data_IF_595416111329
#
_entry.id   IF_595416111329
#
_cell.length_a   1.000
_cell.length_b   1.000
_cell.length_c   1.000
_cell.angle_alpha   90.00
_cell.angle_beta   90.00
_cell.angle_gamma   90.00
#
_symmetry.space_group_name_H-M   'P 1'
#
loop_
_entity.id
_entity.type
_entity.pdbx_description
1 polymer ?
#
# COMPACT_ATOMS: atom_id res chain seq x y z
N UNK A 1 -14.84 -3.51 18.13
CA UNK A 1 -14.08 -3.00 16.39
C UNK A 1 -12.57 -3.33 16.79
N UNK A 2 -12.49 -4.35 16.44
CA UNK A 2 -11.30 -4.86 16.34
C UNK A 2 -10.51 -4.03 15.33
N UNK A 3 -10.93 -3.98 13.84
CA UNK A 3 -9.62 -3.58 12.86
C UNK A 3 -10.89 -2.47 12.41
N UNK A 4 -10.41 -1.46 12.06
CA UNK A 4 -10.87 -0.63 10.89
C UNK A 4 -9.98 -0.17 9.33
N UNK A 5 -10.90 -0.36 8.53
CA UNK A 5 -9.96 -0.53 7.22
C UNK A 5 -10.12 0.79 6.85
N UNK A 6 -9.54 1.69 6.11
CA UNK A 6 -8.75 2.93 6.21
C UNK A 6 -8.97 2.76 4.27
N UNK A 7 -9.51 3.66 3.69
CA UNK A 7 -9.65 3.44 2.31
C UNK A 7 -9.89 4.91 1.54
N UNK A 8 -8.75 5.52 1.37
CA UNK A 8 -8.45 7.02 0.52
C UNK A 8 -9.21 6.60 -0.75
N UNK A 9 -9.52 7.00 -1.76
CA UNK A 9 -10.07 7.26 -3.04
C UNK A 9 -10.15 8.52 -3.55
N UNK A 10 -9.69 8.63 -4.67
CA UNK A 10 -9.64 9.67 -5.75
C UNK A 10 -9.47 9.67 -7.02
N UNK A 11 -10.65 9.72 -7.69
CA UNK A 11 -10.80 9.55 -9.14
C UNK A 11 -10.62 7.40 -9.48
N UNK A 12 -11.54 7.15 -8.28
CA UNK A 12 -11.24 5.56 -8.17
C UNK A 12 -13.04 5.10 -8.94
N UNK A 13 -12.40 4.21 -10.18
CA UNK A 13 -13.71 3.52 -10.38
C UNK A 13 -13.57 1.71 -10.09
N UNK A 14 -12.92 1.45 -9.57
CA UNK A 14 -13.12 0.05 -8.60
C UNK A 14 -12.99 -0.05 -6.77
N UNK A 15 -13.35 1.56 -6.33
CA UNK A 15 -13.68 1.35 -5.25
C UNK A 15 -14.79 0.67 -4.33
N UNK A 16 -15.51 0.41 -5.62
CA UNK A 16 -17.41 -0.40 -5.12
C UNK A 16 -16.34 -1.84 -5.42
N UNK A 17 -16.12 -2.57 -5.91
CA UNK A 17 -15.40 -3.65 -6.02
C UNK A 17 -14.39 -4.01 -5.08
N UNK A 18 -13.62 -3.10 -4.92
CA UNK A 18 -12.50 -3.33 -3.35
C UNK A 18 -13.76 -3.51 -2.13
N UNK A 19 -14.49 -2.40 -1.78
CA UNK A 19 -15.12 -2.69 -0.78
C UNK A 19 -16.45 -4.27 -0.82
N UNK A 20 -16.79 -4.26 -1.76
CA UNK A 20 -17.60 -5.63 -1.77
C UNK A 20 -16.47 -6.82 -1.55
N UNK A 21 -15.51 -7.02 -2.22
CA UNK A 21 -14.41 -8.01 -1.93
C UNK A 21 -14.35 -8.07 -0.84
N UNK A 22 -13.50 -6.91 -0.29
CA UNK A 22 -13.27 -6.71 1.30
C UNK A 22 -14.63 -7.29 2.17
N UNK A 23 -15.92 -6.81 2.21
CA UNK A 23 -17.11 -7.54 3.10
C UNK A 23 -17.05 -8.55 3.06
N UNK A 24 -17.28 -9.69 1.48
CA UNK A 24 -17.42 -10.80 1.12
C UNK A 24 -16.10 -11.50 2.05
N UNK A 25 -14.96 -10.94 2.38
CA UNK A 25 -13.87 -11.96 2.59
C UNK A 25 -13.23 -11.47 4.22
N UNK A 26 -13.67 -10.22 5.12
CA UNK A 26 -13.53 -10.25 6.46
C UNK A 26 -14.38 -11.74 7.19
N UNK A 27 -13.53 -11.92 8.45
CA UNK A 27 -14.55 -12.59 9.70
C UNK A 27 -14.19 -11.95 10.43
N UNK A 28 -13.58 -10.90 10.82
CA UNK A 28 -13.85 -10.11 12.02
C UNK A 28 -14.27 -9.33 12.05
N UNK A 29 -14.91 -9.04 13.77
CA UNK A 29 -15.73 -7.47 13.61
C UNK A 29 -14.58 -6.47 13.51
N UNK A 30 -15.24 -6.37 11.80
CA UNK A 30 -14.21 -4.97 11.33
C UNK A 30 -15.14 -4.00 10.55
N UNK A 31 -14.86 -2.51 10.77
CA UNK A 31 -15.14 -1.71 9.40
C UNK A 31 -14.71 -1.29 8.33
N UNK A 32 -15.34 -0.57 8.09
CA UNK A 32 -14.67 -0.24 6.28
C UNK A 32 -15.42 1.38 6.67
N UNK A 33 -14.03 2.27 6.58
CA UNK A 33 -14.14 3.85 6.13
C UNK A 33 -13.63 4.18 5.11
N UNK A 34 -14.24 4.75 3.94
CA UNK A 34 -13.84 5.43 2.90
C UNK A 34 -13.47 6.88 2.71
N UNK A 35 -12.81 7.42 2.32
CA UNK A 35 -12.99 8.78 2.23
C UNK A 35 -12.63 9.09 0.93
N UNK A 36 -13.79 10.17 -0.03
CA UNK A 36 -13.29 9.89 -1.90
C UNK A 36 -12.92 11.78 -1.57
N UNK A 37 -11.83 12.07 -1.94
CA UNK A 37 -10.88 12.74 -2.04
C UNK A 37 -11.53 13.79 -3.06
N UNK A 38 -12.42 14.41 -2.34
CA UNK A 38 -13.43 15.54 -3.65
C UNK A 38 -14.32 15.26 -4.19
N UNK A 39 -14.02 13.79 -5.60
CA UNK A 39 -15.00 13.57 -6.61
C UNK A 39 -15.54 11.91 -5.79
N UNK A 40 -17.06 12.34 -6.19
CA UNK A 40 -17.74 10.73 -6.47
C UNK A 40 -17.28 9.60 -6.58
N UNK A 41 -17.02 8.56 -6.40
CA UNK A 41 -16.42 7.32 -6.79
C UNK A 41 -17.96 6.53 -8.03
N UNK A 42 -17.46 5.93 -9.34
CA UNK A 42 -18.06 5.95 -10.18
C UNK A 42 -17.46 4.44 -10.17
N UNK A 43 -18.48 3.26 -10.24
CA UNK A 43 -19.68 3.40 -9.66
C UNK A 43 -19.57 3.79 -8.17
N UNK A 44 -21.16 4.15 -7.91
CA UNK A 44 -21.18 4.44 -6.40
C UNK A 44 -20.86 3.23 -5.31
N UNK A 45 -20.39 3.31 -4.53
CA UNK A 45 -20.55 2.53 -3.26
C UNK A 45 -21.67 2.35 -2.60
N UNK A 46 -22.79 0.93 -2.71
CA UNK A 46 -23.81 0.62 -2.18
C UNK A 46 -23.55 0.76 -0.48
N UNK A 47 -24.79 1.12 -0.05
CA UNK A 47 -24.88 1.21 1.67
C UNK A 47 -24.79 0.05 2.58
N UNK A 48 -23.98 -0.29 3.35
CA UNK A 48 -23.99 -1.20 4.38
C UNK A 48 -23.62 -0.85 5.39
N UNK A 49 -23.68 -1.27 6.62
CA UNK A 49 -23.88 -1.08 8.19
C UNK A 49 -21.85 -0.82 8.31
N UNK A 50 -21.41 -1.75 7.67
CA UNK A 50 -20.07 -1.62 8.14
C UNK A 50 -19.15 -0.57 7.33
N UNK A 51 -20.10 0.48 6.73
CA UNK A 51 -19.27 0.67 5.87
C UNK A 51 -19.65 2.13 5.48
N UNK A 52 -18.66 3.24 6.12
CA UNK A 52 -18.76 4.70 6.16
C UNK A 52 -18.19 5.29 4.80
N UNK A 53 -18.69 6.34 4.15
CA UNK A 53 -18.21 6.66 3.03
C UNK A 53 -18.42 8.57 3.63
N UNK A 54 -17.51 8.62 3.20
CA UNK A 54 -16.86 10.36 3.65
C UNK A 54 -16.63 10.90 2.03
N UNK A 55 -17.24 11.95 1.73
CA UNK A 55 -16.55 12.94 1.09
C UNK A 55 -16.48 14.39 1.08
N UNK A 56 -15.07 14.64 1.01
CA UNK A 56 -14.26 16.16 0.81
C UNK A 56 -15.08 17.12 -0.01
N UNK A 57 -15.26 18.32 0.61
CA UNK A 57 -15.66 19.15 -0.22
C UNK A 57 -14.15 19.61 -1.63
N UNK A 58 -13.26 19.70 -1.29
CA UNK A 58 -12.08 19.56 -1.92
C UNK A 58 -10.86 18.85 -2.13
N UNK A 59 -10.20 18.69 -2.93
CA UNK A 59 -8.85 17.81 -2.58
C UNK A 59 -8.01 17.97 -1.66
N UNK A 60 -7.67 16.64 -0.27
CA UNK A 60 -7.01 17.52 0.73
C UNK A 60 -5.76 16.02 0.73
N UNK A 61 -5.23 15.34 -0.55
CA UNK A 61 -4.10 14.52 -0.74
C UNK A 61 -4.43 13.47 0.27
N UNK A 62 -3.85 11.88 -0.05
CA UNK A 62 -4.04 10.61 0.04
C UNK A 62 -3.65 10.55 1.50
N UNK A 63 -2.87 11.22 1.79
CA UNK A 63 -2.01 11.45 3.55
C UNK A 63 -3.10 12.11 4.01
N UNK A 64 -4.07 13.41 4.06
CA UNK A 64 -4.85 13.68 4.51
C UNK A 64 -6.25 12.85 4.80
N UNK A 65 -6.84 12.43 3.76
CA UNK A 65 -7.95 11.77 3.41
C UNK A 65 -7.73 10.31 4.54
N UNK A 66 -6.17 9.67 4.77
CA UNK A 66 -6.11 8.61 5.47
C UNK A 66 -6.13 8.84 6.93
N UNK A 67 -5.65 10.22 7.10
CA UNK A 67 -5.63 10.58 8.18
C UNK A 67 -7.06 10.93 8.86
N UNK A 68 -7.96 11.06 7.81
CA UNK A 68 -9.49 11.46 8.34
C UNK A 68 -10.30 10.35 8.82
N UNK A 69 -9.72 9.48 7.62
CA UNK A 69 -10.32 7.90 8.15
C UNK A 69 -9.93 7.27 8.94
N UNK A 70 -8.42 7.63 9.32
CA UNK A 70 -8.22 7.06 10.43
C UNK A 70 -8.56 8.12 12.27
N UNK A 71 -8.97 9.42 12.08
CA UNK A 71 -9.64 9.88 13.09
C UNK A 71 -10.82 9.36 13.47
N UNK A 72 -11.53 8.72 12.69
CA UNK A 72 -13.26 7.93 12.66
C UNK A 72 -13.06 6.33 13.12
N UNK A 73 -11.89 5.68 12.97
CA UNK A 73 -11.72 4.31 13.53
C UNK A 73 -11.60 4.30 14.58
N UNK A 74 -12.93 3.27 14.32
CA UNK A 74 -13.26 2.92 16.01
C UNK A 74 -12.26 1.37 16.83
N UNK A 75 -11.68 0.54 15.56
CA UNK A 75 -10.60 -1.04 15.61
C UNK A 75 -8.82 -0.23 16.81
N UNK A 76 -9.06 -1.76 17.70
CA UNK A 76 -7.61 -0.99 17.90
C UNK A 76 -6.60 -1.07 16.69
N UNK A 77 -6.64 -1.39 15.73
CA UNK A 77 -6.23 -1.79 14.75
C UNK A 77 -6.49 -1.19 13.31
N UNK A 78 -5.85 -0.32 12.63
CA UNK A 78 -6.04 0.04 11.39
C UNK A 78 -5.79 -0.41 10.18
N UNK A 79 -6.34 -0.68 9.15
CA UNK A 79 -5.48 -1.34 8.00
C UNK A 79 -5.82 -0.26 6.45
N UNK A 80 -4.44 0.51 6.43
CA UNK A 80 -4.60 1.21 5.36
C UNK A 80 -4.75 0.02 3.97
N UNK A 81 -5.52 0.58 2.94
CA UNK A 81 -6.03 -0.30 1.57
C UNK A 81 -6.17 1.27 0.61
N UNK A 82 -5.20 0.86 -0.60
CA UNK A 82 -5.64 1.57 -2.07
C UNK A 82 -6.67 0.77 -2.52
N UNK A 83 -7.72 1.73 -3.03
CA UNK A 83 -8.96 1.67 -3.32
C UNK A 83 -9.35 0.77 -4.61
N UNK A 84 -8.36 -0.14 -4.84
CA UNK A 84 -8.28 -1.24 -6.02
C UNK A 84 -7.91 -2.45 -6.14
N UNK A 85 -8.05 -2.62 -4.83
CA UNK A 85 -7.77 -4.63 -4.27
C UNK A 85 -8.73 -5.63 -3.72
N UNK A 86 -7.86 -6.89 -4.25
CA UNK A 86 -8.95 -8.04 -3.51
C UNK A 86 -8.17 -8.69 -2.54
N UNK A 87 -8.70 -9.53 -1.66
CA UNK A 87 -8.39 -9.80 -0.72
C UNK A 87 -8.14 -11.71 -0.49
N UNK A 88 -7.71 -11.88 0.35
CA UNK A 88 -7.77 -13.56 0.67
C UNK A 88 -9.13 -14.05 1.47
N UNK A 89 -9.85 -14.63 2.01
CA UNK A 89 -10.52 -15.13 2.47
C UNK A 89 -10.02 -14.90 4.11
N UNK A 90 -10.73 -14.36 4.89
CA UNK A 90 -10.40 -14.13 6.20
C UNK A 90 -9.57 -13.34 6.84
N UNK A 91 -9.04 -12.60 5.83
CA UNK A 91 -7.76 -11.59 5.90
C UNK A 91 -7.41 -10.82 6.90
N UNK A 92 -8.46 -9.90 7.62
CA UNK A 92 -8.70 -9.07 8.31
C UNK A 92 -8.76 -10.56 9.92
N UNK A 93 -9.42 -11.16 9.79
CA UNK A 93 -8.74 -12.27 11.03
C UNK A 93 -7.33 -12.51 11.41
N UNK A 94 -6.72 -13.37 10.25
CA UNK A 94 -5.62 -13.80 10.10
C UNK A 94 -4.24 -12.55 9.98
N UNK A 95 -4.77 -11.75 9.33
CA UNK A 95 -3.75 -9.98 10.53
C UNK A 95 -3.87 -10.13 12.06
N UNK A 96 -5.10 -9.95 11.97
CA UNK A 96 -5.30 -9.80 14.02
C UNK A 96 -4.60 -10.98 14.36
N UNK A 97 -5.12 -12.77 13.98
CA UNK A 97 -4.10 -13.16 14.62
C UNK A 97 -2.35 -12.99 14.54
N UNK A 98 -1.98 -12.87 13.40
CA UNK A 98 -0.53 -12.09 13.33
C UNK A 98 -0.15 -11.14 14.47
N UNK A 99 -1.12 -10.57 14.35
CA UNK A 99 -0.30 -9.23 15.33
C UNK A 99 -0.66 -9.90 17.22
N UNK A 100 -1.65 -10.81 17.15
CA UNK A 100 -1.37 -11.41 18.59
C UNK A 100 -0.57 -12.50 19.17
N UNK A 101 0.34 -12.86 17.74
CA UNK A 101 1.24 -13.77 17.82
C UNK A 101 2.90 -12.60 17.77
N UNK A 102 2.88 -11.50 17.14
CA UNK A 102 4.30 -10.64 16.78
C UNK A 102 4.09 -9.83 17.81
N UNK A 103 2.82 -9.14 18.56
CA UNK A 103 2.57 -8.01 19.16
C UNK A 103 2.34 -6.41 18.59
N UNK A 104 2.47 -5.40 19.48
CA UNK A 104 1.38 -4.85 19.16
C UNK A 104 2.69 -3.25 18.43
N UNK A 105 4.22 -3.60 18.55
CA UNK A 105 4.87 -2.48 18.01
C UNK A 105 5.79 -3.47 16.70
N UNK A 106 4.31 -3.23 16.10
CA UNK A 106 4.85 -3.83 14.29
C UNK A 106 3.84 -2.88 13.47
N UNK A 107 4.43 -2.80 11.52
CA UNK A 107 3.44 -2.69 10.79
C UNK A 107 3.63 -3.83 10.34
N UNK A 108 2.32 -4.31 9.74
CA UNK A 108 2.13 -5.64 9.33
C UNK A 108 1.60 -5.68 7.72
N UNK A 109 2.23 -6.67 7.27
CA UNK A 109 1.52 -6.35 5.53
C UNK A 109 1.23 -8.09 5.18
N UNK A 110 0.28 -8.11 4.57
CA UNK A 110 -0.08 -9.50 3.92
C UNK A 110 0.77 -9.63 2.61
N UNK A 111 0.83 -10.70 2.10
CA UNK A 111 1.54 -10.99 0.72
C UNK A 111 0.60 -10.22 -0.38
N UNK A 112 1.58 -9.10 -1.09
CA UNK A 112 1.25 -8.37 -2.21
C UNK A 112 1.04 -9.44 -3.46
N UNK A 113 0.01 -9.77 -4.45
CA UNK A 113 0.07 -10.03 -5.51
C UNK A 113 -0.59 -9.09 -6.57
N UNK A 114 -0.53 -9.22 -7.93
CA UNK A 114 -1.10 -8.45 -8.86
C UNK A 114 -2.38 -9.09 -9.14
N UNK A 115 -3.43 -7.75 -9.08
CA UNK A 115 -5.07 -7.46 -9.29
C UNK A 115 -5.00 -8.22 -10.91
N UNK A 116 -5.86 -9.30 -11.31
CA UNK A 116 -6.53 -9.42 -12.15
C UNK A 116 -7.75 -8.63 -12.49
N UNK A 117 -7.65 -7.56 -12.87
CA UNK A 117 -9.17 -6.72 -12.28
C UNK A 117 -10.24 -6.78 -13.29
N UNK A 118 -9.44 -7.07 -15.01
CA UNK A 118 -10.88 -7.14 -15.87
C UNK A 118 -10.03 -7.77 -17.00
N UNK A 119 -10.74 -8.31 -17.90
CA UNK A 119 -10.79 -8.63 -19.16
C UNK A 119 -11.22 -6.86 -20.06
N UNK A 120 -10.76 -6.55 -21.16
CA UNK A 120 -11.35 -6.45 -22.39
C UNK A 120 -12.04 -7.18 -22.86
N UNK A 121 -13.29 -7.06 -23.22
CA UNK A 121 -14.49 -7.73 -24.16
C UNK A 121 -14.94 -7.06 -24.89
N UNK A 122 -14.93 -7.50 -26.27
CA UNK A 122 -15.34 -7.26 -27.50
C UNK A 122 -17.28 -7.39 -27.71
N UNK A 123 -17.83 -6.58 -27.07
CA UNK A 123 -19.51 -6.87 -27.53
C UNK A 123 -19.55 -7.47 -28.55
N UNK A 124 -19.40 -7.40 -30.04
CA UNK A 124 -19.52 -7.68 -31.22
C UNK A 124 -19.33 -9.27 -31.60
N UNK A 125 -17.94 -9.68 -31.55
CA UNK A 125 -17.10 -10.75 -31.68
C UNK A 125 -16.71 -11.49 -30.39
N UNK A 126 -16.67 -11.17 -28.98
CA UNK A 126 -16.50 -11.77 -28.06
C UNK A 126 -14.77 -11.69 -27.71
N UNK A 127 -14.14 -11.14 -29.01
CA UNK A 127 -12.13 -11.32 -28.48
C UNK A 127 -12.42 -10.41 -27.34
N UNK A 128 -11.32 -10.92 -26.93
CA UNK A 128 -10.73 -10.46 -25.26
C UNK A 128 -9.28 -10.21 -25.50
N UNK A 129 -8.67 -9.18 -24.53
CA UNK A 129 -7.96 -8.79 -24.25
C UNK A 129 -7.46 -8.65 -22.58
N UNK A 130 -6.47 -8.88 -21.75
CA UNK A 130 -6.20 -8.73 -20.58
C UNK A 130 -6.05 -7.39 -20.14
N UNK A 131 -6.46 -6.65 -19.34
CA UNK A 131 -6.46 -5.48 -18.46
C UNK A 131 -5.17 -4.62 -19.41
N UNK A 132 -5.11 -3.30 -18.81
CA UNK A 132 -3.97 -2.41 -19.42
C UNK A 132 -5.14 -0.87 -20.27
N UNK A 133 -4.59 -0.57 -21.08
CA UNK A 133 -5.29 0.62 -21.82
C UNK A 133 -6.33 -0.22 -22.82
N UNK A 134 -7.39 0.81 -23.05
CA UNK A 134 -8.64 0.58 -24.01
C UNK A 134 -7.83 -0.01 -25.15
N UNK A 135 -7.97 -1.66 -26.06
CA UNK A 135 -7.43 -1.67 -26.93
C UNK A 135 -8.77 -1.49 -28.40
N UNK A 136 -8.19 -1.35 -29.23
CA UNK A 136 -9.22 -2.07 -30.45
C UNK A 136 -8.72 -2.90 -30.85
N UNK A 137 -10.17 -3.59 -31.17
CA UNK A 137 -10.61 -5.07 -31.40
C UNK A 137 -9.85 -5.44 -32.83
N UNK A 138 -9.10 -6.19 -33.17
CA UNK A 138 -8.37 -6.71 -34.25
C UNK A 138 -9.46 -7.00 -35.23
N UNK A 139 -9.99 -7.81 -34.58
CA UNK A 139 -11.39 -8.64 -36.06
C UNK A 139 -12.15 -7.55 -36.05
N UNK A 140 -12.58 -6.42 -35.42
CA UNK A 140 -13.92 -5.24 -35.82
C UNK A 140 -13.21 -4.41 -36.42
N UNK A 141 -12.10 -3.63 -35.98
CA UNK A 141 -11.41 -2.57 -36.87
C UNK A 141 -11.53 -1.23 -35.97
N UNK A 142 -11.02 -0.37 -36.29
CA UNK A 142 -10.43 0.94 -35.01
C UNK A 142 -11.74 1.73 -35.10
N UNK A 143 -12.82 1.95 -36.03
CA UNK A 143 -13.56 2.63 -36.13
C UNK A 143 -14.90 2.21 -35.03
N UNK A 144 -14.66 1.11 -34.35
CA UNK A 144 -15.43 0.72 -32.72
C UNK A 144 -14.83 0.19 -31.60
N UNK A 145 -13.76 1.15 -31.04
CA UNK A 145 -13.46 1.27 -29.87
C UNK A 145 -14.68 1.52 -28.64
N UNK A 146 -15.62 1.78 -29.04
CA UNK A 146 -16.84 1.95 -27.87
C UNK A 146 -17.48 0.32 -27.70
N UNK A 147 -16.97 -0.36 -28.68
CA UNK A 147 -17.52 -1.76 -28.27
C UNK A 147 -16.91 -2.57 -27.48
N UNK A 148 -15.26 -1.95 -26.57
CA UNK A 148 -14.57 -2.65 -25.75
C UNK A 148 -15.46 -2.26 -24.15
N UNK A 149 -16.25 -3.47 -23.79
CA UNK A 149 -16.06 -3.36 -22.29
C UNK A 149 -15.34 -4.49 -21.23
N UNK A 150 -15.21 -3.52 -19.88
CA UNK A 150 -14.10 -4.31 -19.27
C UNK A 150 -15.40 -5.49 -18.46
N UNK A 151 -14.89 -6.94 -18.90
CA UNK A 151 -15.06 -8.01 -17.96
C UNK A 151 -14.68 -7.78 -16.84
N UNK A 152 -15.44 -7.62 -15.72
CA UNK A 152 -14.62 -7.67 -14.40
C UNK A 152 -14.14 -8.99 -13.88
N UNK A 153 -13.30 -9.78 -13.39
CA UNK A 153 -12.42 -10.86 -13.37
C UNK A 153 -12.09 -11.00 -11.62
N UNK A 154 -11.66 -9.94 -11.15
CA UNK A 154 -10.87 -9.41 -9.61
C UNK A 154 -10.66 -10.49 -9.21
N UNK A 155 -9.58 -11.09 -9.44
CA UNK A 155 -9.00 -12.11 -8.51
C UNK A 155 -7.26 -11.61 -8.42
N UNK A 156 -6.92 -12.01 -7.11
CA UNK A 156 -5.63 -12.10 -6.96
C UNK A 156 -4.55 -13.30 -7.76
N UNK A 157 -3.76 -12.50 -8.02
CA UNK A 157 -3.14 -13.64 -9.21
C UNK A 157 -2.27 -14.21 -7.72
N UNK A 158 -1.64 -15.70 -8.79
CA UNK A 158 -1.29 -16.57 -7.40
C UNK A 158 0.33 -16.28 -6.88
N UNK A 159 1.07 -15.94 -8.71
CA UNK A 159 2.21 -15.63 -8.92
C UNK A 159 2.39 -14.06 -10.32
N UNK A 160 3.17 -13.35 -10.00
CA UNK A 160 4.28 -13.30 -8.85
C UNK A 160 3.53 -13.10 -7.32
N UNK A 161 4.54 -13.50 -6.46
CA UNK A 161 4.00 -12.83 -4.66
C UNK A 161 5.16 -12.03 -4.46
N UNK A 162 4.74 -10.58 -3.76
CA UNK A 162 6.17 -9.70 -3.31
C UNK A 162 5.91 -9.81 -2.06
N UNK A 163 7.10 -10.26 -1.07
CA UNK A 163 6.94 -10.06 0.29
C UNK A 163 8.15 -10.02 0.30
N UNK A 164 9.08 -8.78 0.13
CA UNK A 164 10.61 -8.22 0.48
C UNK A 164 10.53 -6.78 -0.49
N UNK A 165 10.63 -5.86 0.30
CA UNK A 165 10.65 -4.57 -0.34
C UNK A 165 12.18 -3.57 0.11
N UNK A 166 12.42 -2.71 -0.54
CA UNK A 166 13.72 -1.70 0.12
C UNK A 166 13.67 -0.69 -0.69
N UNK A 167 14.64 0.14 -0.29
CA UNK A 167 14.79 1.68 -1.04
C UNK A 167 16.07 1.83 -1.28
N UNK A 168 16.48 2.62 -1.91
CA UNK A 168 17.50 3.34 -2.23
C UNK A 168 18.16 4.72 -1.87
N UNK A 169 19.35 5.10 -2.14
CA UNK A 169 19.83 6.43 -0.96
C UNK A 169 18.71 7.59 -1.74
N UNK A 170 18.08 7.35 -2.96
CA UNK A 170 17.53 8.39 -3.81
C UNK A 170 16.14 8.28 -3.12
N UNK A 171 16.08 8.37 -2.18
CA UNK A 171 14.68 7.50 -1.44
C UNK A 171 13.54 6.99 -3.00
N UNK A 172 13.36 5.76 -3.59
CA UNK A 172 12.64 4.92 -4.76
C UNK A 172 12.56 3.57 -4.09
N UNK A 173 11.66 3.63 -4.07
CA UNK A 173 10.86 1.90 -3.17
C UNK A 173 11.25 1.25 -4.87
N UNK A 174 11.48 -0.08 -4.04
CA UNK A 174 12.20 -1.42 -4.68
C UNK A 174 12.17 -3.02 -3.90
N UNK A 175 11.76 -3.36 -5.38
CA UNK A 175 11.18 -4.74 -4.79
C UNK A 175 12.73 -5.45 -4.20
N UNK A 176 13.15 -6.33 -3.21
CA UNK A 176 14.19 -6.54 -2.21
C UNK A 176 14.40 -7.85 -3.11
N UNK A 177 14.53 -8.60 -3.87
CA UNK A 177 14.61 -9.71 -4.18
C UNK A 177 15.74 -10.98 -3.47
N UNK A 178 16.91 -9.70 -3.53
CA UNK A 178 18.43 -10.90 -3.20
C UNK A 178 17.99 -11.52 -1.89
N UNK A 179 17.17 -10.61 -1.05
CA UNK A 179 16.50 -10.39 0.72
C UNK A 179 15.80 -11.61 0.76
N UNK A 180 15.43 -12.72 -0.30
CA UNK A 180 14.27 -13.56 -0.12
C UNK A 180 15.04 -14.94 -0.54
N UNK A 181 16.67 -14.50 -0.38
CA UNK A 181 17.50 -15.83 -1.03
C UNK A 181 18.31 -15.80 0.42
N UNK A 182 18.32 -14.86 1.40
CA UNK A 182 19.39 -14.61 2.65
C UNK A 182 18.41 -15.67 3.84
N UNK A 183 19.25 -16.56 4.23
CA UNK A 183 19.00 -17.06 5.49
C UNK A 183 17.96 -16.49 6.66
N UNK A 184 18.17 -14.96 6.96
CA UNK A 184 17.17 -14.74 7.94
C UNK A 184 15.76 -14.73 7.27
N UNK A 185 15.65 -14.59 6.19
CA UNK A 185 14.22 -14.98 5.49
C UNK A 185 13.52 -15.84 5.36
N UNK A 186 14.43 -16.71 4.30
CA UNK A 186 14.75 -18.61 4.79
C UNK A 186 14.02 -18.93 5.93
N UNK A 187 14.79 -18.78 6.77
CA UNK A 187 14.03 -19.62 8.48
C UNK A 187 12.93 -19.02 9.34
N UNK A 188 12.87 -17.49 9.21
CA UNK A 188 11.62 -17.13 9.22
C UNK A 188 10.52 -17.35 8.43
N UNK A 189 10.76 -17.48 7.54
CA UNK A 189 9.38 -17.80 6.72
C UNK A 189 8.49 -18.97 7.14
N UNK A 190 9.90 -20.42 7.17
CA UNK A 190 9.54 -21.74 7.07
C UNK A 190 9.35 -21.85 8.85
N UNK A 191 9.70 -21.23 9.64
CA UNK A 191 9.14 -21.69 11.13
C UNK A 191 8.42 -20.60 11.74
N UNK A 192 7.99 -19.40 10.97
CA UNK A 192 7.43 -18.24 11.84
C UNK A 192 5.94 -17.96 11.03
N UNK A 193 6.44 -18.61 9.56
CA UNK A 193 5.30 -17.58 8.76
C UNK A 193 5.14 -16.31 8.57
N UNK A 194 6.12 -15.49 9.11
CA UNK A 194 6.16 -14.11 8.27
C UNK A 194 7.86 -13.81 8.57
N UNK A 195 8.12 -13.20 7.89
CA UNK A 195 9.73 -12.45 7.83
C UNK A 195 9.51 -11.00 7.41
N UNK A 196 10.59 -10.35 8.07
CA UNK A 196 10.95 -8.74 7.75
C UNK A 196 11.17 -8.47 6.32
N UNK A 197 10.57 -7.10 6.52
CA UNK A 197 10.79 -6.04 4.80
C UNK A 197 11.78 -5.06 5.48
N UNK A 198 12.91 -4.72 4.31
CA UNK A 198 13.34 -3.05 5.19
C UNK A 198 12.04 -2.17 4.67
N UNK A 199 11.20 -2.30 3.62
CA UNK A 199 10.60 -1.18 3.46
C UNK A 199 8.89 -1.90 3.01
N UNK A 200 7.65 -1.51 2.78
CA UNK A 200 7.05 -2.02 2.27
C UNK A 200 6.19 -1.13 0.98
N UNK A 201 5.31 -1.70 0.34
CA UNK A 201 4.38 -1.26 -0.73
C UNK A 201 3.47 -0.11 0.14
N UNK A 202 3.07 1.17 -0.12
CA UNK A 202 2.16 1.99 0.23
C UNK A 202 0.55 1.55 0.14
N UNK A 203 0.47 0.35 -0.68
CA UNK A 203 -1.28 0.14 -0.47
C UNK A 203 -1.44 -0.49 0.10
N UNK A 204 -1.07 -1.03 0.73
CA UNK A 204 -1.75 -1.60 2.20
C UNK A 204 -0.75 -1.88 3.27
N UNK A 205 -1.39 -1.65 4.73
CA UNK A 205 -0.58 -1.82 5.92
C UNK A 205 -1.31 -1.61 6.86
N UNK A 206 -0.95 -2.99 7.71
CA UNK A 206 -1.87 -2.74 9.22
C UNK A 206 -0.90 -2.15 10.49
N UNK A 207 -1.41 -1.79 11.02
CA UNK A 207 -0.87 -1.08 12.48
C UNK A 207 -1.64 -0.68 13.53
N UNK A 208 -1.39 -0.98 15.18
CA UNK A 208 -2.05 -0.67 15.85
C UNK A 208 -2.36 1.03 15.48
N UNK A 209 -3.80 1.70 15.81
CA UNK A 209 -4.48 3.18 15.82
C UNK A 209 -3.45 3.86 16.78
N UNK A 210 -3.06 3.40 17.91
CA UNK A 210 -1.67 3.97 18.59
C UNK A 210 -0.51 4.32 17.83
N UNK A 211 -0.11 3.40 17.36
CA UNK A 211 1.48 3.28 16.91
C UNK A 211 0.99 4.48 15.25
N UNK A 212 0.30 4.21 14.48
CA UNK A 212 -0.23 4.89 13.65
C UNK A 212 -0.14 6.59 14.24
N UNK A 213 -0.41 7.25 14.73
CA UNK A 213 -0.21 8.24 15.31
C UNK A 213 0.96 8.67 16.04
N UNK A 214 1.50 7.92 17.20
CA UNK A 214 2.43 8.02 17.86
C UNK A 214 3.68 8.17 16.96
N UNK A 215 4.00 7.55 15.88
CA UNK A 215 5.07 7.11 15.00
C UNK A 215 4.71 8.54 13.55
N UNK A 216 3.58 8.77 13.46
CA UNK A 216 3.17 10.16 12.49
C UNK A 216 3.15 9.34 11.12
N UNK A 217 2.94 7.76 10.78
CA UNK A 217 3.25 7.52 9.64
C UNK A 217 2.27 7.73 8.52
N UNK A 218 1.69 8.86 8.55
CA UNK A 218 1.04 9.37 7.33
C UNK A 218 1.30 11.29 7.38
N UNK A 219 2.67 11.96 7.35
CA UNK A 219 2.80 12.90 7.62
C UNK A 219 1.99 13.73 6.43
N UNK A 220 1.06 14.57 6.88
CA UNK A 220 0.72 15.46 5.59
C UNK A 220 1.85 16.59 4.72
N UNK A 221 2.59 16.75 5.52
CA UNK A 221 3.59 17.49 4.77
C UNK A 221 4.66 16.93 3.88
N UNK A 222 4.69 15.78 3.62
CA UNK A 222 5.68 15.11 2.95
C UNK A 222 4.66 15.14 1.57
N UNK A 223 3.55 15.95 1.62
CA UNK A 223 2.43 15.96 0.34
C UNK A 223 1.55 15.01 0.26
N UNK A 224 0.62 15.28 -0.95
CA UNK A 224 -0.37 14.89 -1.20
C UNK A 224 -0.34 13.56 -1.83
N UNK A 225 0.85 12.89 -2.28
CA UNK A 225 0.72 11.24 -2.91
C UNK A 225 2.15 10.91 -2.91
N UNK A 226 2.82 9.51 -2.85
CA UNK A 226 3.89 8.70 -2.79
C UNK A 226 4.79 8.96 -1.76
N UNK A 227 5.38 8.28 -2.03
CA UNK A 227 6.59 7.81 -0.87
C UNK A 227 6.33 7.06 0.38
N UNK A 228 4.96 6.98 0.50
CA UNK A 228 4.26 6.57 1.83
C UNK A 228 4.93 5.21 2.18
N UNK A 229 5.08 4.13 1.57
CA UNK A 229 5.36 2.90 2.04
C UNK A 229 6.64 3.26 2.64
N UNK A 230 7.61 3.57 2.15
CA UNK A 230 9.14 4.12 2.84
C UNK A 230 8.62 5.12 4.05
N UNK A 231 8.13 5.91 4.36
CA UNK A 231 7.32 6.63 5.06
C UNK A 231 7.40 5.93 6.42
N UNK A 232 6.26 5.26 5.90
CA UNK A 232 5.56 4.70 7.09
C UNK A 232 6.61 3.50 7.96
N UNK A 233 7.57 2.60 6.89
CA UNK A 233 8.75 1.57 7.00
C UNK A 233 9.21 2.22 8.06
N UNK A 234 10.24 3.69 7.66
CA UNK A 234 10.81 4.36 8.53
C UNK A 234 10.34 4.73 9.40
N UNK A 235 9.31 5.30 9.64
CA UNK A 235 8.91 5.68 10.68
C UNK A 235 8.82 4.55 11.68
N UNK A 236 8.40 3.21 11.42
CA UNK A 236 8.34 2.12 12.14
C UNK A 236 9.80 1.46 12.63
N UNK A 237 10.40 1.28 11.58
CA UNK A 237 11.80 0.83 12.27
C UNK A 237 12.62 1.58 12.71
N UNK A 238 12.40 2.56 12.76
CA UNK A 238 13.60 4.19 13.15
C UNK A 238 13.01 4.36 14.69
N UNK A 239 11.77 4.24 15.01
CA UNK A 239 10.86 3.97 16.44
C UNK A 239 11.35 2.95 17.05
N UNK A 240 11.74 1.85 16.31
CA UNK A 240 12.07 0.64 17.64
C UNK A 240 10.98 -0.62 17.23
N UNK A 241 9.99 -0.12 16.48
CA UNK A 241 9.29 -1.24 15.46
C UNK A 241 9.93 -1.82 14.83
N UNK A 242 9.16 -2.83 14.13
CA UNK A 242 9.36 -3.98 13.15
C UNK A 242 7.97 -4.28 11.90
N UNK A 243 8.92 -4.19 10.77
CA UNK A 243 8.10 -4.18 9.85
C UNK A 243 8.08 -5.41 8.95
N UNK A 244 6.57 -6.46 9.06
CA UNK A 244 6.85 -7.33 8.85
C UNK A 244 5.81 -8.12 7.66
N UNK A 245 6.53 -9.23 7.10
CA UNK A 245 5.33 -9.80 6.05
C UNK A 245 4.64 -10.77 6.72
N UNK A 246 3.05 -10.58 6.61
CA UNK A 246 2.48 -12.01 6.82
C UNK A 246 2.34 -13.20 5.99
N UNK A 247 2.89 -14.29 6.09
CA UNK A 247 2.75 -14.97 4.64
C UNK A 247 1.51 -16.18 4.81
N UNK A 248 0.73 -16.22 5.72
CA UNK A 248 -0.77 -16.35 6.15
C UNK A 248 -1.60 -15.64 5.22
N UNK A 249 -1.74 -14.64 4.75
CA UNK A 249 -2.49 -13.82 4.04
C UNK A 249 -1.89 -13.01 3.16
N UNK A 250 -2.89 -12.45 2.46
CA UNK A 250 -2.36 -11.70 0.76
C UNK A 250 -3.59 -10.86 0.52
N UNK A 251 -3.09 -9.92 -0.25
CA UNK A 251 -3.84 -8.90 -0.76
C UNK A 251 -3.90 -8.78 -2.13
N UNK A 252 -4.57 -8.73 -3.32
CA UNK A 252 -4.34 -8.33 -4.92
C UNK A 252 -4.07 -6.79 -4.87
N UNK A 253 -3.61 -6.48 -5.90
CA UNK A 253 -3.53 -5.17 -5.84
C UNK A 253 -3.52 -4.86 -7.43
N UNK A 254 -3.74 -3.33 -8.26
CA UNK A 254 -3.71 -3.62 -9.64
C UNK A 254 -3.24 -1.78 -9.49
N UNK A 255 -2.10 -1.64 -10.17
CA UNK A 255 -1.30 -0.82 -10.22
C UNK A 255 -1.50 0.36 -11.67
N UNK A 256 -1.98 1.47 -10.90
CA UNK A 256 -2.59 2.69 -11.54
C UNK A 256 -0.76 2.72 -12.38
N UNK A 257 -1.25 3.14 -13.88
CA UNK A 257 -0.33 3.42 -15.18
C UNK A 257 -0.39 4.46 -15.76
N UNK A 258 0.44 5.57 -15.68
CA UNK A 258 0.45 6.78 -16.26
C UNK A 258 0.25 7.25 -17.70
N UNK A 259 -0.90 8.26 -18.60
CA UNK A 259 -1.33 8.35 -19.41
C UNK A 259 -2.61 7.19 -20.05
N UNK A 260 -2.77 6.27 -19.29
CA UNK A 260 -3.66 5.24 -19.45
C UNK A 260 -5.04 5.28 -18.39
N UNK A 261 -6.16 5.06 -18.97
CA UNK A 261 -7.59 4.92 -18.52
C UNK A 261 -7.60 4.55 -16.80
N UNK A 262 -6.67 4.07 -15.99
CA UNK A 262 -6.23 4.45 -14.85
C UNK A 262 -4.96 5.02 -14.50
N UNK A 263 -4.77 6.29 -14.57
CA UNK A 263 -4.19 7.22 -14.25
C UNK A 263 -4.08 7.73 -12.67
N UNK A 264 -2.81 8.15 -12.40
CA UNK A 264 -2.75 8.49 -11.15
C UNK A 264 -3.66 9.55 -10.61
N UNK A 265 -4.03 9.76 -9.25
CA UNK A 265 -4.97 10.43 -9.38
C UNK A 265 -4.41 11.94 -8.78
N UNK A 266 -3.30 12.12 -7.94
CA UNK A 266 -2.89 13.03 -8.13
C UNK A 266 -1.54 13.26 -9.10
N UNK A 267 -1.20 14.95 -9.26
CA UNK A 267 -0.16 15.06 -9.94
C UNK A 267 1.19 14.51 -9.29
N UNK A 268 2.16 14.34 -10.17
CA UNK A 268 3.38 13.96 -10.32
C UNK A 268 4.34 14.95 -11.16
N UNK A 269 4.21 15.91 -10.78
CA UNK A 269 5.01 16.85 -11.29
C UNK A 269 6.48 16.31 -10.70
N UNK A 270 7.69 16.22 -11.52
CA UNK A 270 9.21 16.47 -10.44
C UNK A 270 9.10 17.32 -9.91
N UNK A 271 8.58 18.21 -9.19
CA UNK A 271 8.61 19.00 -8.32
C UNK A 271 8.23 18.26 -6.99
N UNK A 272 6.66 17.87 -7.22
CA UNK A 272 6.10 17.11 -6.01
C UNK A 272 6.70 15.78 -6.07
N UNK A 273 7.06 15.07 -6.76
CA UNK A 273 8.27 13.45 -6.35
C UNK A 273 9.34 13.96 -5.61
N UNK A 274 10.08 15.70 -6.03
CA UNK A 274 11.67 15.94 -5.48
C UNK A 274 11.17 16.11 -3.94
N UNK A 275 9.71 17.28 -4.03
CA UNK A 275 9.38 17.58 -2.52
C UNK A 275 9.50 16.07 -1.44
N UNK A 276 8.84 15.06 -1.54
CA UNK A 276 7.92 13.89 -0.67
C UNK A 276 9.85 13.07 -0.56
N UNK A 277 10.82 13.11 -1.52
CA UNK A 277 11.93 12.69 -1.18
C UNK A 277 12.90 13.40 -0.66
N UNK A 278 12.64 14.78 -0.50
CA UNK A 278 13.54 15.82 0.30
C UNK A 278 12.90 15.87 1.83
N UNK A 279 12.17 15.75 1.90
CA UNK A 279 10.73 15.95 3.11
C UNK A 279 11.61 14.70 3.75
N UNK A 280 11.82 12.93 3.02
CA UNK A 280 12.21 11.79 3.65
C UNK A 280 13.40 11.91 4.05
N UNK A 281 14.30 12.25 3.52
CA UNK A 281 15.75 12.52 3.48
C UNK A 281 16.01 13.88 4.81
N UNK A 282 14.77 15.07 4.87
CA UNK A 282 14.64 15.50 6.24
C UNK A 282 14.69 15.01 7.62
N UNK A 283 13.49 14.65 7.48
CA UNK A 283 12.99 13.81 8.44
C UNK A 283 13.62 12.77 9.35
N UNK A 284 14.34 11.57 8.53
CA UNK A 284 14.43 10.44 8.78
C UNK A 284 16.06 10.54 8.65
N UNK A 285 16.91 10.78 7.21
CA UNK A 285 18.15 10.60 7.07
C UNK A 285 18.92 11.67 8.03
N UNK A 286 18.38 13.10 8.65
CA UNK A 286 19.06 13.86 9.82
C UNK A 286 18.30 13.38 11.09
N UNK A 287 17.66 12.24 10.81
CA UNK A 287 17.04 12.12 12.93
C UNK A 287 16.33 13.10 13.47
N UNK A 288 15.48 13.82 12.77
CA UNK A 288 14.88 14.84 12.51
C UNK A 288 12.91 14.01 13.15
N UNK A 289 12.87 12.93 12.62
CA UNK A 289 11.88 11.83 13.48
C UNK A 289 10.99 11.76 14.78
N UNK A 290 10.23 12.37 15.05
CA UNK A 290 10.13 12.55 16.88
C UNK A 290 10.10 11.58 17.55
N UNK A 291 9.79 10.66 17.27
CA UNK A 291 10.42 9.19 17.88
C UNK A 291 11.59 8.50 17.34
N UNK A 292 12.26 9.02 16.76
CA UNK A 292 13.49 8.06 16.44
C UNK A 292 14.27 7.83 17.50
N UNK A 293 14.43 6.54 17.84
CA UNK A 293 15.32 6.10 18.42
C UNK A 293 16.65 5.28 17.69
N UNK A 294 16.53 4.66 16.51
CA UNK A 294 17.60 4.05 15.59
C UNK A 294 18.11 5.26 14.65
N UNK A 295 19.13 5.06 14.07
CA UNK A 295 19.47 5.54 12.74
C UNK A 295 19.28 5.34 11.49
N UNK A 296 18.70 5.92 10.44
CA UNK A 296 19.30 4.80 8.95
C UNK A 296 20.16 4.10 8.93
N UNK A 297 21.38 4.63 8.87
CA UNK A 297 22.24 3.60 9.02
C UNK A 297 22.25 2.39 9.79
N UNK A 298 22.00 2.09 11.11
CA UNK A 298 21.46 1.24 11.71
C UNK A 298 20.29 0.10 11.11
N UNK A 299 19.11 0.88 10.42
CA UNK A 299 18.34 -0.20 9.27
C UNK A 299 19.34 -0.43 8.06
N UNK A 300 20.18 -0.33 7.74
CA UNK A 300 20.95 -0.22 6.36
C UNK A 300 21.96 -1.62 6.83
N UNK A 301 22.46 -1.50 7.93
CA UNK A 301 22.95 -2.47 8.23
C UNK A 301 22.80 -3.83 8.71
N UNK A 302 21.29 -3.59 9.06
CA UNK A 302 20.60 -4.45 9.28
C UNK A 302 19.78 -5.90 8.05
N UNK A 303 20.23 -4.85 6.70
CA UNK A 303 19.59 -5.19 5.68
C UNK A 303 20.85 -5.07 4.26
N UNK A 304 21.87 -4.81 4.91
CA UNK A 304 23.15 -4.94 4.30
C UNK A 304 23.62 -6.30 2.99
N UNK A 305 24.03 -6.27 1.90
CA UNK A 305 23.91 -5.35 1.40
C UNK A 305 22.81 -4.89 0.38
N UNK A 306 22.30 -3.56 -0.24
CA UNK A 306 20.90 -3.22 -0.50
C UNK A 306 21.36 -2.39 -1.75
N UNK A 307 20.63 -2.96 -2.69
CA UNK A 307 20.36 -2.34 -4.46
C UNK A 307 20.67 -0.93 -3.99
N UNK A 308 21.35 -0.04 -4.61
CA UNK A 308 21.14 1.70 -4.77
C UNK A 308 22.06 2.51 -3.65
N UNK A 309 22.32 1.57 -2.78
CA UNK A 309 23.36 1.73 -1.55
C UNK A 309 24.59 1.31 -1.77
N UNK A 310 25.59 2.68 -1.48
CA UNK A 310 27.23 2.39 -1.82
C UNK A 310 27.58 2.19 0.16
N UNK A 311 29.06 1.69 -0.10
CA UNK A 311 29.48 1.50 1.61
C UNK A 311 29.88 2.83 1.91
N UNK A 312 30.33 4.22 0.89
CA UNK A 312 30.20 5.37 1.46
C UNK A 312 29.36 6.36 1.76
N UNK A 313 28.13 6.15 1.32
CA UNK A 313 26.89 6.28 1.69
C UNK A 313 26.47 6.11 2.89
N UNK A 314 26.64 4.83 3.39
CA UNK A 314 26.50 3.99 4.74
C UNK A 314 27.80 4.66 5.96
N UNK A 315 28.99 4.66 5.48
CA UNK A 315 29.59 5.73 6.40
C UNK A 315 29.36 7.16 6.53
N UNK A 316 28.34 7.92 5.48
CA UNK A 316 28.59 9.21 5.64
C UNK A 316 27.02 9.27 6.62
N UNK A 317 25.84 8.43 6.69
CA UNK A 317 24.70 8.38 7.81
C UNK A 317 25.85 7.77 9.08
N UNK A 318 26.87 7.28 9.47
CA UNK A 318 26.66 6.29 10.09
C UNK A 318 26.99 8.05 11.16
N UNK A 319 28.03 8.67 10.48
CA UNK A 319 28.72 10.25 11.47
C UNK A 319 27.50 11.52 11.30
N UNK A 320 26.29 11.18 11.12
CA UNK A 320 24.96 12.00 11.02
C UNK A 320 24.53 12.11 12.69
N UNK A 321 24.82 12.94 13.20
CA UNK A 321 24.69 13.37 14.58
C UNK A 321 25.12 12.44 15.80
N UNK A 322 26.21 12.50 15.41
CA UNK A 322 27.63 12.30 16.53
C UNK A 322 27.94 13.38 16.96
#
# INVERSE_FOLDING_TARGET
MDLSILIPARNEIFLKNTIEDALKNIEANTEIIAVLDEAWAEPRVSQHERVTVIKTPKAIGQRAATNLACKLAKGKYVMKLDAHCSFDKGFDRKMLEFFKEVGDNVTGVPIMRNLWAFDWKCYKCGWKKYQGPTPTCPNCGPEKAHRMHRKMMWVGKHNPQSTSFCFDSEPHFQYFEDWKHREPYLTDKKTKGYTETMSLQGSCFMITRENYWKWEVCDEKAGSWGGQGMEVALATWLSGGQVLVNHKSWYGHMFRTQGQDFSFPYPQSGREVKKTKDYIRNKFWKNQHPTQIHKVSWLLEKFWPIRGWTEKQLQDLKSVGS
#
